data_IF_088892486966
#
_entry.id   IF_088892486966
#
_cell.length_a   1.000
_cell.length_b   1.000
_cell.length_c   1.000
_cell.angle_alpha   90.00
_cell.angle_beta   90.00
_cell.angle_gamma   90.00
#
_symmetry.space_group_name_H-M   'P 1'
#
loop_
_entity.id
_entity.type
_entity.pdbx_description
1 polymer ?
#
# COMPACT_ATOMS: atom_id res chain seq x y z
N UNK A 1 2.46 7.11 11.28
CA UNK A 1 1.72 8.37 12.69
C UNK A 1 1.32 8.35 13.49
N UNK A 2 1.39 9.26 14.74
CA UNK A 2 1.27 8.78 16.23
C UNK A 2 -0.62 9.46 15.60
N UNK A 3 -1.46 8.55 16.67
CA UNK A 3 -2.78 8.75 16.31
C UNK A 3 -3.13 9.58 18.04
N UNK A 4 -2.34 10.52 18.57
CA UNK A 4 -3.09 10.67 19.97
C UNK A 4 -3.26 12.17 19.86
N UNK A 5 -3.52 12.72 18.25
CA UNK A 5 -3.64 14.17 18.05
C UNK A 5 -5.55 15.03 17.51
N UNK A 6 -5.40 15.96 17.09
CA UNK A 6 -6.67 16.38 16.81
C UNK A 6 -7.74 15.29 15.50
N UNK A 7 -8.90 16.12 16.06
CA UNK A 7 -9.88 15.06 15.05
C UNK A 7 -9.27 14.98 13.87
N UNK A 8 -9.36 13.39 13.56
CA UNK A 8 -8.43 13.30 12.40
C UNK A 8 -9.52 12.62 11.02
N UNK A 9 -9.42 14.01 9.87
CA UNK A 9 -10.33 13.79 8.97
C UNK A 9 -10.76 12.58 7.90
N UNK A 10 -9.44 11.85 7.92
CA UNK A 10 -9.13 10.47 7.65
C UNK A 10 -10.38 9.55 8.63
N UNK A 11 -10.80 10.06 9.62
CA UNK A 11 -11.34 8.86 10.44
C UNK A 11 -12.83 9.17 11.02
N UNK A 12 -13.17 10.46 10.18
CA UNK A 12 -14.94 10.76 10.16
C UNK A 12 -15.29 10.42 8.47
N UNK A 13 -14.35 10.60 7.49
CA UNK A 13 -14.16 10.48 5.98
C UNK A 13 -14.60 8.46 5.99
N UNK A 14 -13.48 8.11 6.87
CA UNK A 14 -14.11 6.64 7.06
C UNK A 14 -15.24 6.18 7.70
N UNK A 15 -15.90 6.92 8.28
CA UNK A 15 -17.02 6.53 9.26
C UNK A 15 -18.18 7.28 8.32
N UNK A 16 -17.97 7.79 7.44
CA UNK A 16 -19.10 8.26 6.42
C UNK A 16 -19.16 7.37 4.97
N UNK A 17 -17.92 6.87 5.02
CA UNK A 17 -17.65 5.93 4.00
C UNK A 17 -18.40 4.17 4.05
N UNK A 18 -18.25 4.07 6.02
CA UNK A 18 -19.18 2.95 6.37
C UNK A 18 -20.55 3.03 6.38
N UNK A 19 -21.57 4.29 6.10
CA UNK A 19 -22.51 4.84 6.38
C UNK A 19 -23.01 4.68 4.39
N UNK A 20 -22.38 5.62 3.62
CA UNK A 20 -22.40 5.57 2.15
C UNK A 20 -22.45 3.81 1.66
N UNK A 21 -21.20 2.96 2.03
CA UNK A 21 -21.52 1.49 1.64
C UNK A 21 -22.32 0.54 2.04
N UNK A 22 -23.18 1.46 2.86
CA UNK A 22 -24.60 0.41 4.08
C UNK A 22 -23.84 -0.46 4.76
N UNK A 23 -22.21 -0.46 5.44
CA UNK A 23 -21.73 -1.18 6.03
C UNK A 23 -22.22 -1.51 7.88
N UNK A 24 -23.38 -1.24 7.85
CA UNK A 24 -24.52 -0.65 9.77
C UNK A 24 -25.47 -1.48 9.16
N UNK A 25 -25.92 -1.89 8.14
CA UNK A 25 -26.76 -3.29 7.40
C UNK A 25 -27.53 -3.95 8.38
N UNK A 26 -26.06 -4.81 8.75
CA UNK A 26 -26.13 -5.93 9.10
C UNK A 26 -25.40 -6.96 8.67
N UNK A 27 -25.05 -8.13 9.10
CA UNK A 27 -24.70 -9.41 8.32
C UNK A 27 -24.45 -9.47 6.69
N UNK A 28 -23.59 -9.24 6.40
CA UNK A 28 -22.92 -9.24 4.66
C UNK A 28 -23.71 -8.63 4.02
N UNK A 29 -24.45 -7.46 4.40
CA UNK A 29 -25.07 -6.31 4.21
C UNK A 29 -23.91 -5.52 3.48
N UNK A 30 -24.15 -4.43 2.55
CA UNK A 30 -23.53 -3.21 2.23
C UNK A 30 -22.25 -3.55 1.61
N UNK A 31 -21.80 -2.45 0.69
CA UNK A 31 -20.72 -2.93 -0.38
C UNK A 31 -19.26 -3.01 -0.04
N UNK A 32 -18.24 -3.70 -0.36
CA UNK A 32 -17.41 -3.59 0.23
C UNK A 32 -16.11 -3.06 -0.54
N UNK A 33 -16.33 -3.00 -1.85
CA UNK A 33 -15.58 -2.22 -2.60
C UNK A 33 -15.70 -0.68 -2.34
N UNK A 34 -14.46 0.20 -2.50
CA UNK A 34 -14.85 1.65 -2.26
C UNK A 34 -15.45 1.71 -0.45
N UNK A 35 -14.97 0.85 0.15
CA UNK A 35 -15.00 0.75 1.89
C UNK A 35 -13.41 1.28 2.21
N UNK A 36 -13.45 1.86 3.21
CA UNK A 36 -12.09 1.46 3.83
C UNK A 36 -11.81 0.42 4.10
N UNK A 37 -12.25 -1.06 4.14
CA UNK A 37 -11.94 -2.16 4.10
C UNK A 37 -11.69 -2.78 2.81
N UNK A 38 -11.90 -2.25 1.61
CA UNK A 38 -11.38 -2.74 0.30
C UNK A 38 -11.34 -1.38 -0.74
N UNK A 39 -10.45 -0.68 -0.49
CA UNK A 39 -10.45 0.94 -1.64
C UNK A 39 -10.34 0.45 -3.13
N UNK A 40 -11.42 1.24 -3.71
CA UNK A 40 -11.30 1.43 -5.16
C UNK A 40 -10.01 2.60 -5.99
N UNK A 41 -9.44 2.34 -6.58
CA UNK A 41 -8.19 2.59 -7.05
C UNK A 41 -8.98 3.79 -7.91
N UNK A 42 -10.22 3.09 -8.64
CA UNK A 42 -11.10 3.40 -10.52
C UNK A 42 -10.23 3.60 -11.37
N UNK A 43 -8.93 2.51 -11.10
CA UNK A 43 -7.76 2.46 -12.19
C UNK A 43 -8.68 0.78 -13.66
N UNK A 44 -8.33 1.42 -14.33
CA UNK A 44 -8.41 -0.14 -14.99
C UNK A 44 -7.07 -0.79 -16.21
N UNK A 45 -7.23 -1.83 -16.70
CA UNK A 45 -6.36 -2.75 -17.41
C UNK A 45 -6.97 -2.96 -18.95
N UNK A 46 -5.89 -3.03 -19.88
CA UNK A 46 -6.59 -3.42 -21.29
C UNK A 46 -5.43 -4.26 -21.31
N UNK A 47 -5.58 -5.39 -22.09
CA UNK A 47 -4.98 -6.41 -22.41
C UNK A 47 -3.65 -5.70 -24.10
N UNK A 48 -2.72 -6.07 -23.99
CA UNK A 48 -2.46 -5.49 -25.66
C UNK A 48 -1.57 -6.99 -26.45
N UNK A 49 -2.29 -7.03 -27.63
CA UNK A 49 -2.34 -8.14 -28.21
C UNK A 49 -1.45 -7.72 -29.84
N UNK A 50 -1.73 -7.24 -29.70
CA UNK A 50 -0.40 -6.27 -30.99
C UNK A 50 -0.72 -4.85 -30.88
N UNK A 51 0.16 -4.20 -31.45
CA UNK A 51 0.57 -2.96 -31.36
C UNK A 51 -0.83 -1.82 -32.42
N UNK A 52 -1.73 -2.71 -32.92
CA UNK A 52 -2.63 -2.09 -33.21
C UNK A 52 -4.04 -2.83 -32.75
N UNK A 53 -4.03 -3.70 -31.90
CA UNK A 53 -5.24 -4.11 -31.18
C UNK A 53 -4.92 -4.25 -29.75
N UNK A 54 -5.98 -3.51 -28.95
CA UNK A 54 -5.78 -3.26 -27.86
C UNK A 54 -7.31 -4.19 -27.16
N UNK A 55 -7.42 -4.79 -26.20
CA UNK A 55 -8.84 -5.47 -26.01
C UNK A 55 -9.49 -4.27 -24.43
N UNK A 56 -10.76 -4.30 -25.33
CA UNK A 56 -11.71 -3.60 -24.20
C UNK A 56 -11.00 -3.02 -22.39
N UNK A 57 -11.19 -2.48 -22.11
CA UNK A 57 -11.43 -2.00 -20.39
C UNK A 57 -11.68 -2.43 -19.39
N UNK A 58 -11.16 -3.40 -18.73
CA UNK A 58 -11.09 -4.13 -17.80
C UNK A 58 -10.92 -3.26 -16.34
N UNK A 59 -11.94 -3.46 -15.47
CA UNK A 59 -11.45 -2.86 -13.69
C UNK A 59 -10.84 -3.44 -13.02
N UNK A 60 -9.33 -3.03 -12.63
CA UNK A 60 -9.01 -2.89 -11.14
C UNK A 60 -9.36 -2.88 -9.83
N UNK A 61 -9.98 -3.55 -9.46
CA UNK A 61 -10.42 -3.65 -8.40
C UNK A 61 -9.48 -3.54 -7.18
N UNK A 62 -8.43 -3.91 -7.28
CA UNK A 62 -7.05 -4.20 -6.24
C UNK A 62 -6.29 -3.37 -6.76
N UNK A 63 -5.62 -2.58 -6.29
CA UNK A 63 -4.53 -1.45 -5.83
C UNK A 63 -3.44 -1.78 -6.00
N UNK A 64 -3.00 -3.43 -5.58
CA UNK A 64 -2.02 -3.72 -5.16
C UNK A 64 -0.07 -3.29 -5.77
N UNK A 65 -0.81 -3.64 -7.40
CA UNK A 65 0.70 -3.59 -8.33
C UNK A 65 0.13 -2.25 -8.95
N UNK A 66 -0.58 -1.21 -8.70
CA UNK A 66 -0.86 0.11 -8.92
C UNK A 66 0.11 0.77 -7.77
N UNK A 67 -0.40 0.46 -6.60
CA UNK A 67 0.53 1.42 -5.75
C UNK A 67 2.07 1.03 -5.74
N UNK A 68 2.82 -0.27 -5.52
CA UNK A 68 3.63 -0.91 -5.93
C UNK A 68 4.55 0.44 -7.13
N UNK A 69 3.92 0.37 -8.22
CA UNK A 69 4.02 1.40 -8.97
C UNK A 69 4.64 3.27 -9.23
N UNK A 70 3.26 3.01 -8.08
CA UNK A 70 3.05 4.60 -8.06
C UNK A 70 4.26 4.87 -6.48
N UNK A 71 4.62 4.15 -5.72
CA UNK A 71 6.33 4.27 -5.32
C UNK A 71 7.23 3.61 -5.31
N UNK A 72 7.44 3.18 -6.37
CA UNK A 72 8.71 3.31 -7.47
C UNK A 72 9.29 4.38 -8.19
N UNK A 73 9.98 5.36 -7.58
CA UNK A 73 10.49 5.92 -7.43
C UNK A 73 12.14 5.67 -8.63
N UNK A 74 11.98 6.40 -9.93
CA UNK A 74 13.07 6.42 -10.91
C UNK A 74 14.60 6.24 -9.91
N UNK A 75 15.24 5.68 -9.93
CA UNK A 75 16.77 5.78 -9.74
C UNK A 75 17.33 5.24 -10.91
N UNK A 76 17.71 6.72 -11.71
CA UNK A 76 19.17 6.08 -12.46
C UNK A 76 20.12 5.08 -12.61
N UNK A 77 20.07 3.90 -13.17
CA UNK A 77 20.76 2.84 -12.78
C UNK A 77 22.05 3.16 -13.22
N UNK A 78 22.52 4.04 -14.19
CA UNK A 78 23.52 4.54 -15.10
C UNK A 78 24.45 6.32 -14.93
N UNK A 79 23.84 6.50 -13.71
CA UNK A 79 24.24 7.86 -13.37
C UNK A 79 25.46 7.69 -12.07
N UNK A 80 25.93 6.59 -12.17
CA UNK A 80 27.34 6.50 -11.44
C UNK A 80 28.21 5.66 -11.89
N UNK A 81 28.29 5.58 -13.75
CA UNK A 81 28.96 5.77 -14.43
C UNK A 81 29.14 5.95 -15.79
N UNK A 82 28.80 7.96 -15.39
CA UNK A 82 28.85 8.85 -16.27
C UNK A 82 30.14 9.72 -15.70
N UNK A 83 31.35 9.04 -15.67
CA UNK A 83 32.82 9.96 -15.55
C UNK A 83 32.28 11.21 -16.66
N UNK A 84 32.02 12.28 -15.97
CA UNK A 84 31.84 13.48 -16.95
C UNK A 84 33.01 13.64 -17.62
N UNK A 85 33.27 13.65 -18.38
CA UNK A 85 34.21 13.84 -19.35
C UNK A 85 33.66 15.51 -19.96
N UNK A 86 34.77 15.96 -19.51
CA UNK A 86 34.92 17.84 -19.90
C UNK A 86 35.15 17.79 -21.56
N UNK A 87 34.93 16.98 -22.05
CA UNK A 87 35.36 17.20 -23.74
C UNK A 87 34.76 15.80 -24.55
N UNK A 88 33.30 16.58 -24.24
CA UNK A 88 32.24 16.02 -25.95
C UNK A 88 31.56 16.83 -26.02
N UNK A 89 31.74 18.11 -26.15
CA UNK A 89 30.86 19.08 -27.06
C UNK A 89 30.47 18.44 -28.52
N UNK A 90 29.91 17.53 -28.38
CA UNK A 90 29.17 17.08 -29.62
C UNK A 90 27.66 17.11 -29.42
N UNK A 91 27.33 18.64 -29.88
CA UNK A 91 25.94 18.49 -30.07
C UNK A 91 24.62 18.03 -29.94
N UNK A 92 24.09 18.59 -28.46
CA UNK A 92 23.26 17.79 -27.60
C UNK A 92 21.44 18.31 -28.74
N UNK A 93 21.49 16.98 -30.01
CA UNK A 93 20.95 16.94 -30.51
C UNK A 93 19.43 16.03 -29.68
N UNK A 94 19.67 16.66 -28.82
CA UNK A 94 17.88 15.94 -27.95
C UNK A 94 17.17 16.83 -27.86
N UNK A 95 16.23 16.13 -28.81
CA UNK A 95 14.81 17.56 -28.36
C UNK A 95 14.60 17.75 -27.39
N UNK A 96 14.34 19.34 -27.09
CA UNK A 96 13.56 19.43 -25.35
C UNK A 96 12.14 18.64 -25.72
N UNK A 97 12.13 17.53 -25.08
CA UNK A 97 11.29 16.64 -24.02
C UNK A 97 10.66 17.85 -23.40
N UNK A 98 9.13 18.02 -23.39
CA UNK A 98 8.48 18.87 -23.07
C UNK A 98 7.75 18.29 -21.43
N UNK A 99 7.87 17.13 -21.61
CA UNK A 99 7.63 16.48 -20.33
C UNK A 99 7.96 15.26 -20.73
N UNK A 100 8.56 14.54 -19.54
CA UNK A 100 9.34 12.78 -19.33
C UNK A 100 8.07 12.18 -18.67
N UNK A 101 7.76 11.11 -18.94
CA UNK A 101 6.61 10.10 -18.58
C UNK A 101 7.56 8.96 -18.29
N UNK A 102 7.54 8.44 -16.75
CA UNK A 102 8.40 7.51 -15.86
C UNK A 102 7.12 6.06 -16.60
N UNK A 103 8.01 5.03 -17.62
CA UNK A 103 7.19 3.82 -17.58
C UNK A 103 7.67 2.61 -17.21
N UNK A 104 7.29 2.18 -16.03
CA UNK A 104 7.58 0.94 -14.84
C UNK A 104 6.96 -0.25 -15.84
N UNK A 105 7.61 -1.26 -16.18
CA UNK A 105 7.58 -2.39 -16.47
C UNK A 105 7.49 -3.40 -15.51
N UNK A 106 7.14 -4.33 -14.82
CA UNK A 106 6.34 -4.95 -13.99
C UNK A 106 6.40 -6.41 -14.33
N UNK A 107 7.29 -7.84 -13.99
CA UNK A 107 6.98 -8.78 -14.74
C UNK A 107 6.72 -9.96 -13.17
N UNK A 108 5.52 -10.68 -13.54
CA UNK A 108 4.73 -11.57 -12.50
C UNK A 108 4.68 -12.86 -13.13
N UNK A 109 5.31 -13.69 -12.30
CA UNK A 109 5.28 -14.93 -12.44
C UNK A 109 4.96 -16.13 -11.38
N UNK A 110 4.55 -16.72 -11.48
CA UNK A 110 4.02 -17.89 -10.25
C UNK A 110 5.20 -18.93 -10.61
N UNK A 111 5.51 -18.96 -9.59
CA UNK A 111 7.04 -19.47 -9.35
C UNK A 111 6.51 -20.67 -8.08
N UNK A 112 7.27 -21.95 -7.77
CA UNK A 112 7.32 -22.77 -6.68
C UNK A 112 8.30 -22.23 -5.69
N UNK A 113 8.19 -22.84 -4.31
CA UNK A 113 9.13 -22.00 -3.13
C UNK A 113 11.06 -22.22 -3.84
N UNK A 114 10.83 -23.73 -4.46
CA UNK A 114 12.28 -23.88 -5.25
C UNK A 114 12.71 -22.85 -6.26
N UNK A 115 12.10 -22.23 -6.91
CA UNK A 115 12.37 -21.44 -7.93
C UNK A 115 12.60 -20.15 -7.44
N UNK A 116 12.24 -19.36 -6.01
CA UNK A 116 11.75 -18.57 -5.40
C UNK A 116 13.53 -18.24 -4.80
N UNK A 117 14.64 -19.15 -4.80
CA UNK A 117 15.72 -19.01 -4.63
C UNK A 117 16.65 -18.14 -4.79
N UNK A 118 17.00 -17.17 -3.91
CA UNK A 118 17.54 -15.96 -3.98
C UNK A 118 16.44 -15.01 -4.12
N UNK A 119 15.28 -14.77 -4.42
CA UNK A 119 14.83 -13.65 -3.95
C UNK A 119 14.14 -13.51 -2.48
N UNK A 120 13.69 -12.22 -2.24
CA UNK A 120 13.62 -11.83 -0.79
C UNK A 120 11.83 -12.06 -1.02
N UNK A 121 11.84 -13.02 0.36
CA UNK A 121 10.74 -13.41 0.81
C UNK A 121 9.38 -12.63 1.13
N UNK A 122 8.41 -12.11 0.91
CA UNK A 122 7.42 -11.15 1.26
C UNK A 122 6.06 -11.97 1.74
N UNK A 123 5.57 -12.11 3.35
CA UNK A 123 4.32 -12.98 3.56
C UNK A 123 3.68 -12.09 3.93
N UNK A 124 2.05 -12.12 3.80
CA UNK A 124 1.11 -10.88 4.45
C UNK A 124 0.18 -11.87 5.22
N UNK A 125 0.59 -13.02 5.21
CA UNK A 125 -0.39 -13.84 5.99
C UNK A 125 -0.12 -14.14 7.85
N UNK A 126 0.78 -13.52 8.18
CA UNK A 126 1.07 -13.06 9.65
C UNK A 126 1.66 -12.13 10.08
N UNK A 127 1.11 -11.46 11.24
CA UNK A 127 1.29 -10.37 12.23
C UNK A 127 2.80 -10.62 12.45
N UNK A 128 3.29 -9.94 11.60
CA UNK A 128 5.11 -9.97 11.63
C UNK A 128 5.33 -8.87 12.83
N UNK A 129 6.52 -9.52 13.88
CA UNK A 129 7.49 -8.87 14.98
C UNK A 129 7.49 -7.28 14.42
N UNK A 130 7.51 -7.47 13.33
CA UNK A 130 8.30 -5.68 13.16
C UNK A 130 6.94 -4.79 12.64
N UNK A 131 5.62 -5.29 12.75
CA UNK A 131 4.18 -4.41 12.90
C UNK A 131 4.49 -3.98 14.24
N UNK A 132 4.67 -5.10 15.19
CA UNK A 132 3.95 -4.41 16.81
C UNK A 132 5.56 -3.73 16.91
N UNK A 133 7.00 -3.82 16.26
CA UNK A 133 8.07 -2.69 16.77
C UNK A 133 7.13 -1.54 16.11
N UNK A 134 6.74 -1.52 14.65
CA UNK A 134 6.26 -0.77 14.37
C UNK A 134 5.21 0.70 14.70
N UNK A 135 4.17 -0.41 15.33
CA UNK A 135 3.21 0.34 16.38
C UNK A 135 4.10 0.99 17.65
N UNK A 136 4.86 0.49 18.29
CA UNK A 136 5.84 0.68 19.32
C UNK A 136 6.77 2.53 18.84
N UNK A 137 6.84 2.03 17.94
CA UNK A 137 7.94 3.58 17.23
C UNK A 137 7.05 4.19 16.70
N UNK A 138 5.78 4.03 16.35
CA UNK A 138 4.96 4.96 15.89
C UNK A 138 4.19 5.98 16.79
N UNK A 139 4.37 5.38 18.04
CA UNK A 139 3.69 5.95 19.54
C UNK A 139 4.81 6.09 20.80
N UNK A 140 6.12 6.04 20.04
CA UNK A 140 7.41 6.20 20.93
C UNK A 140 7.21 7.98 21.85
N UNK A 141 6.63 9.05 21.01
CA UNK A 141 6.18 10.40 21.44
C UNK A 141 5.39 10.37 22.48
N UNK A 142 4.33 9.37 22.41
CA UNK A 142 3.20 9.42 23.07
C UNK A 142 3.58 8.63 24.68
N UNK A 143 4.27 7.46 24.50
CA UNK A 143 5.06 6.78 25.30
C UNK A 143 5.80 8.34 26.19
N UNK A 144 6.99 8.49 25.78
CA UNK A 144 7.72 9.33 26.31
C UNK A 144 6.94 10.94 26.93
N UNK A 145 5.90 10.97 26.43
CA UNK A 145 5.15 11.90 27.40
C UNK A 145 4.13 11.75 28.24
N UNK A 146 3.81 10.21 28.12
CA UNK A 146 2.73 9.63 29.58
C UNK A 146 4.05 9.54 30.51
N UNK A 147 5.03 8.75 30.25
CA UNK A 147 6.23 8.65 31.40
C UNK A 147 6.20 10.22 31.91
N UNK A 148 6.44 11.21 31.40
CA UNK A 148 6.67 12.17 31.94
C UNK A 148 5.63 13.04 32.52
N UNK A 149 4.81 12.79 32.22
CA UNK A 149 3.25 13.00 32.78
C UNK A 149 2.98 11.65 34.44
N UNK A 150 3.56 10.66 34.39
CA UNK A 150 3.75 10.07 35.90
C UNK A 150 5.04 10.38 36.47
N UNK A 151 5.77 10.79 36.26
CA UNK A 151 6.83 10.96 36.80
C UNK A 151 7.67 11.89 37.56
N UNK A 152 7.91 12.67 36.44
CA UNK A 152 8.01 14.53 36.67
C UNK A 152 7.57 15.46 37.52
N UNK A 153 8.03 15.62 38.24
CA UNK A 153 7.46 17.04 39.18
C UNK A 153 7.46 18.20 37.91
N UNK A 154 6.57 19.14 38.12
CA UNK A 154 4.96 18.97 39.25
C UNK A 154 3.80 17.83 38.10
N UNK A 155 3.80 17.39 37.15
CA UNK A 155 3.31 16.74 36.55
C UNK A 155 2.14 15.63 37.30
N UNK A 156 3.32 14.68 37.78
CA UNK A 156 2.61 13.69 38.68
C UNK A 156 0.95 12.92 38.34
N UNK A 157 0.56 12.95 37.42
CA UNK A 157 -0.97 12.44 37.03
C UNK A 157 -0.73 11.58 36.53
N UNK A 158 -1.01 9.99 36.97
CA UNK A 158 -1.00 8.80 36.63
C UNK A 158 -2.33 8.59 35.36
N UNK A 159 -3.47 9.33 35.28
CA UNK A 159 -3.87 8.91 34.62
C UNK A 159 -3.99 9.58 33.58
N UNK A 160 -3.40 10.77 33.12
CA UNK A 160 -2.96 11.33 31.75
C UNK A 160 -1.72 10.37 31.28
N UNK A 161 -1.33 9.49 31.73
CA UNK A 161 -0.19 8.40 31.53
C UNK A 161 -0.83 7.09 30.64
N UNK A 162 -2.45 6.67 31.35
CA UNK A 162 -3.31 5.86 30.91
C UNK A 162 -3.72 6.09 29.57
N UNK A 163 -4.29 7.59 29.65
CA UNK A 163 -4.64 8.39 28.60
C UNK A 163 -4.30 8.29 27.50
N UNK A 164 -2.50 9.16 27.25
CA UNK A 164 -1.85 8.90 26.36
C UNK A 164 -1.54 7.83 25.62
N UNK A 165 -1.50 6.16 26.60
CA UNK A 165 -0.98 5.04 25.92
C UNK A 165 -2.70 4.46 25.52
N UNK A 166 -4.05 4.63 25.53
CA UNK A 166 -4.72 4.53 24.61
C UNK A 166 -4.75 4.55 23.06
N UNK A 167 -4.01 5.08 22.32
CA UNK A 167 -4.00 4.96 20.96
C UNK A 167 -3.09 3.46 20.96
N UNK A 168 -2.01 3.39 21.41
CA UNK A 168 -1.20 2.35 21.59
C UNK A 168 -1.92 0.93 21.67
N UNK A 169 -2.38 1.13 22.78
CA UNK A 169 -3.64 -0.13 23.34
C UNK A 169 -4.73 -0.26 21.82
N UNK A 170 -5.16 0.15 21.11
CA UNK A 170 -6.19 0.55 20.19
C UNK A 170 -5.80 0.02 18.51
N UNK A 171 -4.57 0.44 18.44
CA UNK A 171 -3.88 -0.19 17.63
C UNK A 171 -3.72 -1.97 17.81
N UNK A 172 -2.67 -2.28 18.95
CA UNK A 172 -2.74 -3.36 19.76
C UNK A 172 -3.70 -4.35 19.20
N UNK A 173 -4.84 -4.14 19.63
CA UNK A 173 -5.99 -4.43 19.47
C UNK A 173 -6.45 -4.89 17.67
N UNK A 174 -6.04 -3.48 17.04
CA UNK A 174 -6.73 -3.68 15.49
C UNK A 174 -5.88 -4.71 15.09
N UNK A 175 -4.48 -5.31 15.57
CA UNK A 175 -3.93 -6.57 15.19
C UNK A 175 -4.52 -7.82 15.08
N UNK A 176 -5.46 -8.04 16.54
CA UNK A 176 -6.24 -9.10 16.76
C UNK A 176 -7.40 -8.99 15.68
N UNK A 177 -8.70 -8.03 15.81
CA UNK A 177 -9.40 -7.84 14.93
C UNK A 177 -9.53 -7.45 13.49
N UNK A 178 -8.42 -7.39 12.93
CA UNK A 178 -8.20 -6.86 11.55
C UNK A 178 -9.21 -7.86 10.77
N UNK A 179 -9.68 -7.36 9.66
CA UNK A 179 -10.49 -7.91 8.63
C UNK A 179 -9.80 -8.93 8.01
N UNK A 180 -10.39 -10.04 8.15
CA UNK A 180 -9.43 -11.20 7.23
C UNK A 180 -9.47 -10.94 5.70
N UNK A 181 -8.35 -11.39 5.10
CA UNK A 181 -8.71 -11.01 3.52
C UNK A 181 -8.50 -12.58 2.69
N UNK A 182 -9.09 -12.34 1.27
CA UNK A 182 -8.36 -13.80 0.79
C UNK A 182 -7.05 -13.34 0.48
N UNK A 183 -6.32 -14.64 0.06
CA UNK A 183 -4.41 -14.62 -0.39
C UNK A 183 -4.30 -14.92 -1.32
N UNK A 184 -3.47 -15.59 -1.69
CA UNK A 184 -3.19 -15.99 -3.37
C UNK A 184 -3.72 -17.40 -3.47
N UNK A 185 -4.13 -17.53 -3.98
CA UNK A 185 -5.80 -19.14 -4.34
C UNK A 185 -4.26 -19.96 -4.77
N UNK A 186 -4.14 -20.67 -4.36
CA UNK A 186 -3.25 -22.27 -4.53
C UNK A 186 -3.52 -23.48 -5.31
N UNK A 187 -4.98 -23.22 -5.51
CA UNK A 187 -5.68 -24.67 -5.77
C UNK A 187 -5.90 -23.99 -7.24
N UNK A 188 -5.95 -23.12 -8.13
CA UNK A 188 -6.18 -23.08 -9.39
C UNK A 188 -4.96 -22.64 -10.56
N UNK A 189 -3.81 -23.18 -9.98
CA UNK A 189 -2.42 -23.62 -10.89
C UNK A 189 -2.94 -24.56 -12.04
N UNK A 190 -2.65 -24.29 -12.74
CA UNK A 190 -2.36 -25.64 -13.81
C UNK A 190 -1.12 -26.31 -13.32
N UNK A 191 -1.42 -27.15 -13.00
CA UNK A 191 0.26 -28.18 -12.97
C UNK A 191 0.38 -28.01 -13.74
N UNK A 192 2.04 -27.95 -14.31
CA UNK A 192 2.74 -27.77 -15.37
C UNK A 192 2.24 -29.02 -16.15
N UNK A 193 1.65 -28.87 -16.96
CA UNK A 193 1.12 -29.74 -18.38
C UNK A 193 1.04 -29.25 -19.15
N UNK A 194 2.19 -29.31 -20.35
CA UNK A 194 1.67 -28.86 -21.78
C UNK A 194 2.27 -27.82 -22.58
N UNK A 195 1.85 -26.74 -21.91
CA UNK A 195 2.31 -24.88 -22.29
C UNK A 195 2.69 -23.92 -21.26
N UNK A 196 3.69 -23.59 -21.14
CA UNK A 196 3.56 -22.44 -20.31
C UNK A 196 2.96 -21.61 -20.30
N UNK A 197 2.25 -21.27 -19.64
CA UNK A 197 0.94 -19.93 -19.74
C UNK A 197 2.00 -18.72 -20.34
N UNK A 198 1.46 -18.23 -21.86
CA UNK A 198 1.65 -17.04 -22.81
C UNK A 198 1.80 -15.97 -21.74
N UNK A 199 3.22 -15.12 -21.46
CA UNK A 199 2.75 -14.34 -21.09
C UNK A 199 2.48 -12.68 -21.75
N UNK A 200 1.53 -12.34 -21.23
CA UNK A 200 0.64 -11.10 -21.81
C UNK A 200 1.11 -9.61 -21.57
N UNK A 201 1.21 -8.88 -21.90
CA UNK A 201 1.74 -7.50 -21.85
C UNK A 201 0.00 -6.77 -21.31
N UNK A 202 -0.04 -6.08 -20.05
CA UNK A 202 -1.42 -5.12 -20.12
C UNK A 202 -0.95 -4.07 -19.32
N UNK A 203 -1.61 -3.04 -20.16
CA UNK A 203 -1.39 -1.51 -19.82
C UNK A 203 -2.37 -1.37 -18.19
N UNK A 204 -1.46 -0.31 -17.42
CA UNK A 204 -2.75 0.04 -16.23
C UNK A 204 -2.89 1.62 -16.99
N UNK A 205 -4.56 1.65 -16.84
CA UNK A 205 -4.89 2.96 -17.39
C UNK A 205 -5.59 3.72 -15.49
N UNK A 206 -4.44 4.65 -14.61
CA UNK A 206 -4.45 5.03 -13.72
C UNK A 206 -4.24 6.84 -14.13
N UNK A 207 -5.84 7.37 -13.66
CA UNK A 207 -6.31 8.73 -14.36
C UNK A 207 -5.22 9.88 -13.41
N UNK A 208 -4.62 9.09 -12.13
CA UNK A 208 -3.85 10.13 -11.16
C UNK A 208 -2.48 10.11 -11.53
N UNK A 209 -1.87 9.00 -11.79
CA UNK A 209 -0.66 8.99 -11.57
C UNK A 209 -0.13 7.68 -12.51
N UNK A 210 0.86 7.66 -13.35
CA UNK A 210 2.06 7.05 -14.56
C UNK A 210 1.02 6.27 -15.18
N UNK A 211 2.01 5.63 -16.28
CA UNK A 211 2.08 4.81 -17.10
C UNK A 211 2.68 3.51 -16.70
N UNK A 212 1.96 2.68 -16.41
CA UNK A 212 2.44 0.84 -16.11
C UNK A 212 2.46 0.10 -17.08
N UNK A 213 2.83 -0.96 -17.21
CA UNK A 213 2.95 -1.96 -18.17
C UNK A 213 3.45 -3.18 -17.24
N UNK A 214 2.49 -4.64 -16.98
CA UNK A 214 2.13 -5.51 -16.22
C UNK A 214 2.41 -6.62 -17.05
N UNK A 215 3.68 -7.44 -17.16
CA UNK A 215 3.85 -9.05 -17.97
C UNK A 215 3.66 -9.61 -17.18
N UNK A 216 2.51 -10.91 -17.63
CA UNK A 216 2.27 -11.30 -16.77
C UNK A 216 0.87 -12.60 -17.15
N UNK A 217 0.96 -13.47 -16.72
CA UNK A 217 0.22 -14.95 -17.37
C UNK A 217 -1.08 -14.23 -16.82
N UNK A 218 -2.66 -14.29 -17.68
CA UNK A 218 -3.91 -13.51 -17.57
C UNK A 218 -4.41 -14.12 -15.99
N UNK A 219 -4.36 -15.45 -15.99
CA UNK A 219 -4.67 -16.18 -14.35
C UNK A 219 -4.14 -15.52 -13.68
N UNK A 220 -2.60 -15.14 -13.32
CA UNK A 220 -1.97 -14.63 -12.11
C UNK A 220 -2.66 -13.18 -11.65
N UNK A 221 -2.62 -12.07 -13.24
CA UNK A 221 -3.10 -11.26 -13.19
C UNK A 221 -4.51 -10.85 -12.53
N UNK A 222 -5.69 -11.36 -13.04
CA UNK A 222 -6.74 -11.89 -13.02
C UNK A 222 -7.04 -12.37 -11.25
N UNK A 223 -5.93 -12.48 -11.06
CA UNK A 223 -6.05 -13.25 -9.40
C UNK A 223 -6.25 -11.54 -8.47
N UNK A 224 -4.69 -11.03 -8.44
CA UNK A 224 -4.56 -9.69 -8.01
C UNK A 224 -5.71 -8.85 -8.20
N UNK A 225 -6.00 -8.77 -9.55
CA UNK A 225 -7.31 -7.58 -9.80
C UNK A 225 -8.61 -7.61 -9.20
N UNK A 226 -9.06 -8.87 -9.36
CA UNK A 226 -9.65 -9.27 -8.85
C UNK A 226 -10.83 -10.17 -7.89
N UNK A 227 -9.43 -11.13 -6.90
CA UNK A 227 -9.52 -11.82 -6.21
C UNK A 227 -8.80 -11.57 -4.72
N UNK A 228 -7.97 -10.64 -5.12
CA UNK A 228 -7.09 -11.02 -3.68
C UNK A 228 -7.61 -9.91 -3.24
N UNK A 229 -7.13 -10.18 -1.62
CA UNK A 229 -7.18 -8.35 -0.76
C UNK A 229 -8.76 -8.50 -0.36
N UNK A 230 -9.73 -9.29 -1.13
CA UNK A 230 -11.12 -8.67 -0.46
C UNK A 230 -11.76 -9.95 0.50
N UNK A 231 -12.06 -8.56 1.69
CA UNK A 231 -12.75 -9.27 2.74
C UNK A 231 -13.53 -10.30 3.07
N UNK A 232 -12.83 -11.57 3.74
CA UNK A 232 -13.76 -12.62 4.02
C UNK A 232 -14.90 -12.17 4.97
N UNK A 233 -16.17 -12.61 4.38
CA UNK A 233 -17.50 -12.74 5.09
C UNK A 233 -18.06 -13.78 5.30
N UNK A 234 -18.14 -15.00 4.89
CA UNK A 234 -18.36 -15.79 5.04
C UNK A 234 -18.10 -17.13 6.05
N UNK A 235 -17.26 -16.69 6.97
CA UNK A 235 -16.20 -17.99 7.51
C UNK A 235 -17.32 -17.60 9.15
N UNK A 236 -17.31 -19.12 9.81
CA UNK A 236 -17.63 -19.23 11.11
C UNK A 236 -19.40 -19.90 10.87
N UNK A 237 -19.87 -19.48 12.19
CA UNK A 237 -21.32 -20.49 12.31
C UNK A 237 -22.17 -18.88 11.60
N UNK A 238 -22.83 -19.30 10.61
CA UNK A 238 -23.66 -18.20 9.71
C UNK A 238 -23.06 -16.84 9.29
N UNK A 239 -21.29 -16.84 9.05
CA UNK A 239 -20.81 -15.35 9.18
C UNK A 239 -20.17 -14.44 10.10
N UNK A 240 -20.93 -14.88 11.40
CA UNK A 240 -21.36 -14.44 12.51
C UNK A 240 -19.58 -13.59 12.82
N UNK A 241 -18.01 -14.43 12.82
CA UNK A 241 -17.20 -14.37 13.43
C UNK A 241 -16.25 -13.40 12.56
N UNK A 242 -16.44 -13.34 11.04
CA UNK A 242 -15.56 -12.04 10.11
C UNK A 242 -17.02 -10.63 10.80
N UNK A 243 -18.01 -10.57 10.89
CA UNK A 243 -19.42 -9.89 10.82
C UNK A 243 -18.10 -9.19 12.35
N UNK A 244 -18.35 -9.92 13.40
CA UNK A 244 -17.66 -9.48 14.67
C UNK A 244 -16.13 -8.53 14.57
N UNK A 245 -15.31 -8.93 13.55
CA UNK A 245 -14.17 -8.21 13.52
C UNK A 245 -14.68 -7.00 12.34
N UNK A 246 -15.37 -7.40 11.48
CA UNK A 246 -15.76 -5.89 10.60
C UNK A 246 -16.36 -4.68 12.07
N UNK A 247 -17.24 -4.98 12.77
CA UNK A 247 -18.04 -4.53 14.08
C UNK A 247 -17.13 -3.69 14.94
N UNK A 248 -15.93 -4.74 15.57
CA UNK A 248 -14.80 -4.41 15.95
C UNK A 248 -14.15 -3.53 15.37
N UNK A 249 -13.64 -3.08 14.15
CA UNK A 249 -12.66 -2.71 13.53
C UNK A 249 -13.83 -1.62 12.92
N UNK A 250 -14.73 -1.20 12.76
CA UNK A 250 -15.54 0.17 12.99
C UNK A 250 -15.93 0.81 14.08
N UNK A 251 -15.60 0.25 15.76
CA UNK A 251 -15.61 0.38 16.48
C UNK A 251 -14.46 0.85 16.97
N UNK A 252 -13.15 0.33 16.73
CA UNK A 252 -12.14 1.20 16.54
C UNK A 252 -11.94 2.32 16.12
N UNK A 253 -12.24 2.58 14.67
CA UNK A 253 -12.01 3.93 14.15
C UNK A 253 -13.02 5.08 15.56
N UNK A 254 -14.28 4.48 15.15
CA UNK A 254 -14.76 5.47 16.84
C UNK A 254 -14.19 5.82 17.63
N UNK A 255 -13.55 4.20 18.54
CA UNK A 255 -13.08 5.13 19.66
C UNK A 255 -12.15 6.26 19.66
N UNK A 256 -11.19 5.94 18.32
CA UNK A 256 -10.00 6.88 17.51
C UNK A 256 -10.17 8.44 17.50
N UNK A 257 -11.89 8.06 16.78
CA UNK A 257 -12.55 9.73 16.80
C UNK A 257 -13.05 10.61 17.85
N UNK A 258 -13.15 9.74 19.01
CA UNK A 258 -13.76 10.15 20.77
C UNK A 258 -12.63 10.21 21.13
N UNK A 259 -11.47 9.82 20.77
CA UNK A 259 -10.23 10.08 21.75
C UNK A 259 -9.73 11.96 22.05
N UNK A 260 -10.24 12.53 20.98
CA UNK A 260 -9.86 14.00 21.17
C UNK A 260 -10.71 14.58 22.21
N UNK A 261 -11.92 14.31 21.59
CA UNK A 261 -12.99 14.67 22.63
C UNK A 261 -13.04 14.65 23.83
N UNK A 262 -12.45 13.74 24.18
CA UNK A 262 -12.55 12.90 25.59
C UNK A 262 -11.36 13.44 26.47
N UNK A 263 -10.23 13.60 25.73
CA UNK A 263 -9.25 14.50 25.88
C UNK A 263 -9.59 15.93 26.17
N UNK A 264 -10.03 16.83 25.29
CA UNK A 264 -10.59 18.34 25.49
C UNK A 264 -11.85 18.13 26.74
N UNK A 265 -12.73 16.90 26.94
CA UNK A 265 -13.47 17.14 28.06
C UNK A 265 -12.78 16.80 29.55
N UNK A 266 -11.77 16.21 29.29
CA UNK A 266 -10.45 15.81 30.44
C UNK A 266 -10.00 16.62 30.50
N UNK A 267 -9.53 17.62 30.11
CA UNK A 267 -8.67 18.83 30.24
C UNK A 267 -9.86 19.85 31.37
N UNK A 268 -10.96 19.58 31.29
CA UNK A 268 -11.49 20.71 32.88
C UNK A 268 -10.81 19.88 34.20
N UNK A 269 -10.92 18.81 34.15
CA UNK A 269 -10.27 18.34 35.68
C UNK A 269 -8.53 18.38 35.64
N UNK A 270 -7.81 18.41 34.86
CA UNK A 270 -6.76 18.45 34.67
C UNK A 270 -5.80 20.07 35.45
N UNK A 271 -5.13 19.68 36.53
CA UNK A 271 -4.39 21.35 37.21
C UNK A 271 -3.45 21.73 35.60
N UNK A 272 -3.29 23.11 35.73
CA UNK A 272 -2.82 24.03 34.35
C UNK A 272 -1.36 23.73 34.28
N UNK A 273 -0.73 22.80 34.68
CA UNK A 273 0.83 22.61 34.23
C UNK A 273 0.41 21.52 33.28
N UNK A 274 -0.62 20.15 33.85
CA UNK A 274 -0.76 18.95 33.00
C UNK A 274 -1.56 19.45 31.84
N UNK A 275 -2.51 20.72 31.81
CA UNK A 275 -3.49 20.50 30.47
C UNK A 275 -1.72 21.41 29.45
N UNK A 276 -0.97 22.59 30.31
CA UNK A 276 0.25 22.94 29.58
C UNK A 276 0.90 21.79 28.32
N UNK A 277 1.13 20.79 29.55
CA UNK A 277 1.98 19.77 28.83
C UNK A 277 1.04 19.48 27.84
N UNK A 278 -0.53 18.68 27.94
CA UNK A 278 -1.27 18.16 26.83
C UNK A 278 -1.13 18.86 25.25
N UNK A 279 -1.62 20.47 26.10
CA UNK A 279 -1.42 21.56 25.37
C UNK A 279 -0.25 21.71 24.33
N UNK A 280 0.95 21.50 24.53
CA UNK A 280 1.85 21.55 24.12
C UNK A 280 2.33 20.11 23.03
N UNK A 281 1.83 19.06 23.75
CA UNK A 281 1.91 17.54 22.68
C UNK A 281 0.90 17.86 21.75
N UNK A 282 -0.13 18.03 22.06
CA UNK A 282 -1.16 18.36 20.69
C UNK A 282 -0.93 19.47 19.67
N UNK A 283 -0.08 20.04 20.06
CA UNK A 283 0.70 21.46 19.34
C UNK A 283 1.69 20.71 18.02
N UNK A 284 2.59 19.63 19.03
CA UNK A 284 3.35 19.12 18.52
C UNK A 284 3.27 18.23 17.83
N UNK A 285 1.63 17.14 17.96
CA UNK A 285 1.44 16.35 16.99
C UNK A 285 0.82 16.80 15.45
N UNK A 286 -0.25 18.23 15.79
CA UNK A 286 -0.37 18.68 14.29
C UNK A 286 0.89 19.59 13.67
N UNK A 287 1.80 19.90 14.05
CA UNK A 287 3.40 19.78 13.47
C UNK A 287 3.68 18.75 12.59
N UNK A 288 3.85 17.62 13.27
CA UNK A 288 3.85 16.29 12.70
C UNK A 288 3.44 15.79 11.63
N UNK A 289 1.75 15.76 11.80
CA UNK A 289 1.07 15.53 10.77
C UNK A 289 0.50 16.82 9.82
N UNK A 290 1.88 17.90 9.81
CA UNK A 290 1.58 18.67 8.51
C UNK A 290 3.32 18.51 8.21
N UNK A 291 3.80 18.16 8.45
CA UNK A 291 5.18 17.40 8.38
C UNK A 291 5.18 16.16 7.19
N UNK A 292 4.74 15.17 8.09
CA UNK A 292 4.53 14.04 7.55
C UNK A 292 3.33 14.49 5.69
N UNK A 293 2.36 14.67 5.95
CA UNK A 293 1.74 15.52 4.86
C UNK A 293 2.05 15.71 3.65
N UNK A 294 3.44 16.77 4.06
CA UNK A 294 4.61 17.44 3.32
C UNK A 294 4.91 16.68 2.65
N UNK A 295 5.58 15.69 3.24
CA UNK A 295 6.89 15.04 3.15
C UNK A 295 6.30 13.65 2.52
N UNK A 296 5.13 13.24 2.06
CA UNK A 296 4.43 12.28 1.83
C UNK A 296 4.40 10.93 2.74
N UNK A 297 4.76 10.74 4.00
CA UNK A 297 5.18 9.54 4.53
C UNK A 297 4.24 8.79 5.07
N UNK A 298 2.61 9.19 3.84
CA UNK A 298 1.71 8.58 4.18
C UNK A 298 1.77 6.78 3.84
N UNK A 299 2.33 6.52 3.67
CA UNK A 299 2.44 5.21 3.10
C UNK A 299 3.67 4.20 3.63
N UNK A 300 4.41 4.86 4.45
CA UNK A 300 5.68 4.16 5.22
C UNK A 300 5.29 3.11 5.97
N UNK A 301 5.23 2.12 5.65
CA UNK A 301 5.48 0.72 6.24
C UNK A 301 4.52 0.04 5.51
N UNK A 302 3.61 0.08 4.51
CA UNK A 302 2.53 -0.50 4.03
C UNK A 302 3.76 -1.33 2.89
N UNK A 303 3.05 -2.63 2.91
CA UNK A 303 3.57 -3.62 2.36
C UNK A 303 4.14 -3.40 0.50
N UNK A 304 3.11 -2.35 0.04
CA UNK A 304 3.46 -1.95 -1.36
C UNK A 304 4.61 -0.91 -1.39
N UNK A 305 5.03 -0.48 -0.15
CA UNK A 305 5.69 0.60 -0.31
C UNK A 305 7.32 -0.34 -0.28
N UNK A 306 7.33 -1.56 0.45
CA UNK A 306 8.37 -2.42 0.64
C UNK A 306 8.63 -3.19 -0.68
N UNK A 307 7.73 -3.33 -0.97
CA UNK A 307 7.79 -4.23 -2.10
C UNK A 307 8.15 -3.25 -3.33
N UNK A 308 7.85 -1.69 -3.51
CA UNK A 308 8.60 -1.35 -4.21
C UNK A 308 9.94 -0.89 -4.00
N UNK A 309 10.86 -0.82 -2.69
CA UNK A 309 11.79 -0.46 -2.60
C UNK A 309 12.87 -1.64 -2.61
N UNK A 310 12.31 -3.35 -2.50
CA UNK A 310 12.93 -3.95 -2.88
C UNK A 310 13.30 -4.53 -4.24
N UNK A 311 12.42 -3.81 -4.96
CA UNK A 311 12.36 -3.65 -6.60
C UNK A 311 13.34 -2.64 -6.78
N UNK A 312 13.33 -1.84 -6.86
CA UNK A 312 14.26 -0.85 -6.89
C UNK A 312 15.49 -1.19 -6.67
N UNK A 313 16.02 -2.14 -5.61
CA UNK A 313 17.41 -2.32 -5.67
C UNK A 313 17.59 -3.65 -5.92
N UNK A 314 17.63 -3.86 -7.33
CA UNK A 314 17.51 -4.58 -8.36
C UNK A 314 17.21 -6.34 -7.67
N UNK A 315 16.17 -6.12 -6.92
CA UNK A 315 16.18 -7.60 -6.33
C UNK A 315 14.89 -8.49 -6.62
N UNK A 316 14.99 -9.53 -6.98
CA UNK A 316 13.26 -10.37 -7.16
C UNK A 316 12.94 -10.18 -5.63
N UNK A 317 10.95 -10.06 -6.03
CA UNK A 317 10.64 -10.28 -4.47
C UNK A 317 9.73 -11.51 -4.75
N UNK A 318 9.59 -12.62 -3.67
CA UNK A 318 8.63 -13.39 -3.60
C UNK A 318 7.68 -13.69 -2.87
N UNK A 319 6.44 -12.79 -3.62
CA UNK A 319 5.29 -12.53 -2.59
C UNK A 319 4.55 -14.17 -2.54
N UNK A 320 4.64 -14.49 -1.47
CA UNK A 320 3.69 -15.65 -0.53
C UNK A 320 2.85 -15.83 0.06
N UNK A 321 1.93 -16.89 -0.17
CA UNK A 321 0.90 -16.74 1.22
C UNK A 321 1.17 -17.01 2.75
N UNK A 322 0.47 -17.50 3.13
CA UNK A 322 0.70 -17.57 4.47
C UNK A 322 1.35 -18.97 4.39
N UNK A 323 2.05 -18.93 5.59
CA UNK A 323 2.87 -20.05 5.64
C UNK A 323 2.29 -21.23 6.51
N UNK A 324 2.61 -22.57 6.27
CA UNK A 324 3.70 -22.64 5.04
C UNK A 324 3.11 -22.59 3.72
N UNK A 325 3.48 -21.55 2.82
CA UNK A 325 2.73 -21.82 1.59
C UNK A 325 3.83 -22.55 0.26
N UNK A 326 2.77 -23.28 -0.32
CA UNK A 326 4.58 -24.07 -1.15
C UNK A 326 4.67 -23.34 -2.74
N UNK A 327 3.58 -21.93 -2.70
CA UNK A 327 3.79 -21.52 -4.26
C UNK A 327 3.89 -19.87 -3.95
N UNK A 328 4.01 -19.29 -4.81
CA UNK A 328 4.33 -18.20 -4.61
C UNK A 328 4.13 -16.97 -5.44
N UNK A 329 4.44 -15.88 -5.91
CA UNK A 329 4.60 -15.08 -7.25
C UNK A 329 5.96 -14.06 -7.17
N UNK A 330 7.12 -14.38 -8.12
CA UNK A 330 7.95 -13.70 -8.18
C UNK A 330 7.85 -12.64 -9.06
N UNK A 331 7.91 -11.28 -8.47
CA UNK A 331 7.83 -9.92 -8.85
C UNK A 331 9.36 -9.61 -9.13
N UNK A 332 9.64 -9.22 -10.84
CA UNK A 332 10.82 -8.27 -11.13
C UNK A 332 10.39 -7.46 -12.02
N UNK A 333 11.15 -6.00 -11.50
CA UNK A 333 11.33 -5.30 -13.15
C UNK A 333 11.48 -5.44 -13.90
N UNK A 334 10.99 -5.51 -15.25
CA UNK A 334 11.24 -6.62 -16.55
C UNK A 334 12.27 -5.06 -17.21
N UNK A 335 13.90 -5.71 -17.49
CA UNK A 335 14.38 -4.25 -18.57
C UNK A 335 13.54 -4.43 -20.12
N UNK A 336 12.79 -2.70 -20.15
CA UNK A 336 12.12 -2.63 -20.64
C UNK A 336 13.31 -2.51 -22.30
N UNK A 337 13.78 -3.87 -23.10
CA UNK A 337 14.42 -3.28 -23.97
C UNK A 337 13.26 -2.67 -24.96
N UNK A 338 13.23 -1.62 -25.69
CA UNK A 338 12.42 -1.17 -26.69
C UNK A 338 13.29 -1.93 -28.16
N UNK A 339 12.53 -3.12 -28.25
CA UNK A 339 13.10 -3.78 -29.04
C UNK A 339 12.02 -3.60 -30.64
N UNK A 340 12.79 -3.04 -31.46
CA UNK A 340 12.36 -2.53 -32.71
C UNK A 340 11.46 -2.14 -33.29
N UNK A 341 10.51 -1.45 -32.77
CA UNK A 341 9.43 -0.77 -33.57
C UNK A 341 9.42 0.64 -33.99
N UNK A 342 10.70 0.86 -33.96
CA UNK A 342 10.79 2.49 -34.27
C UNK A 342 12.20 2.38 -35.83
N UNK A 343 12.31 1.18 -36.23
CA UNK A 343 13.11 0.98 -37.39
C UNK A 343 12.58 0.70 -38.45
N UNK A 344 11.03 0.47 -38.83
CA UNK A 344 10.45 0.29 -40.28
C UNK A 344 9.67 1.60 -40.87
N UNK A 345 10.07 2.75 -40.24
CA UNK A 345 9.36 4.18 -40.55
C UNK A 345 9.94 4.47 -41.52
N UNK A 346 11.87 5.00 -41.59
CA UNK A 346 13.22 5.45 -42.17
C UNK A 346 13.38 4.42 -43.31
N UNK A 347 12.49 3.41 -43.54
CA UNK A 347 12.54 2.35 -45.09
C UNK A 347 11.75 2.48 -46.17
N UNK A 348 10.61 3.50 -45.58
CA UNK A 348 9.67 4.04 -46.96
C UNK A 348 9.54 4.93 -47.31
N UNK A 349 10.68 5.92 -47.14
CA UNK A 349 11.19 7.21 -47.08
C UNK A 349 11.82 7.44 -48.81
N UNK A 350 13.08 5.98 -48.85
CA UNK A 350 14.00 5.77 -49.75
C UNK A 350 13.99 5.57 -50.72
N UNK A 351 12.62 5.31 -51.35
CA UNK A 351 12.72 4.69 -52.62
C UNK A 351 11.41 5.81 -53.34
N UNK A 352 11.01 6.59 -52.64
CA UNK A 352 10.58 7.63 -53.87
C UNK A 352 11.23 9.01 -54.08
N UNK A 353 12.78 8.88 -54.62
CA UNK A 353 13.91 9.71 -55.06
C UNK A 353 14.32 9.36 -56.06
#
# INVERSE_FOLDING_TARGET
MPMTGPLHGAALETLDTFRSNGLYLGLRRGVMLGSTFLRDTEAKNRRILSVATIEEEKECRNGIWIRVLREAKYVDRKAGTLQRDSETTAVDNRPPYRAMQLVHHLKLKYADNAEGTGATVVSEGSVSWRAILGIFVSELSSIAIAITAAVAKPFKTWWLAVYLCVPLLLKLISLLVSVRRTTIHQEKIPAASSSAPKDDLYEILDGNHSFGLIESPEITLRQFFRHYGHPIRDSGVAGRRDRAREVHSMALVYLFVLYFPAGLISSLWMPSNVQLLWLSFQVYMILVMHIVRICGWEHCGQTEGRIARLLQGNRKVFLQAKKPAKYGVIVTFGDYRPSQCCRSEERSEENYR
#
